data_IF_211538810636
#
_entry.id   IF_211538810636
#
_cell.length_a   1.000
_cell.length_b   1.000
_cell.length_c   1.000
_cell.angle_alpha   90.00
_cell.angle_beta   90.00
_cell.angle_gamma   90.00
#
_symmetry.space_group_name_H-M   'P 1'
#
loop_
_entity.id
_entity.type
_entity.pdbx_description
1 polymer ?
#
# COMPACT_ATOMS: atom_id res chain seq x y z
N UNK A 1 -19.57 0.36 18.55
CA UNK A 1 -18.22 1.05 17.58
C UNK A 1 -17.29 0.37 18.12
N UNK A 2 -17.00 -0.96 19.55
CA UNK A 2 -15.79 -0.92 20.00
C UNK A 2 -15.62 -2.59 19.77
N UNK A 3 -15.70 -3.24 18.43
CA UNK A 3 -15.58 -4.31 17.80
C UNK A 3 -14.48 -3.83 16.95
N UNK A 4 -14.72 -3.04 15.75
CA UNK A 4 -13.24 -2.47 14.58
C UNK A 4 -12.11 -2.74 15.18
N UNK A 5 -11.29 -2.66 16.54
CA UNK A 5 -10.23 -2.27 16.94
C UNK A 5 -9.54 -3.36 17.27
N UNK A 6 -10.20 -4.61 17.51
CA UNK A 6 -9.79 -6.13 18.40
C UNK A 6 -8.87 -6.33 17.83
N UNK A 7 -7.74 -6.77 16.59
CA UNK A 7 -7.18 -6.80 15.60
C UNK A 7 -5.52 -6.15 15.39
N UNK A 8 -4.92 -6.16 16.04
CA UNK A 8 -3.59 -5.44 16.83
C UNK A 8 -2.51 -5.96 15.89
N UNK A 9 -3.01 -6.90 14.76
CA UNK A 9 -1.77 -7.39 13.86
C UNK A 9 -1.77 -6.79 12.33
N UNK A 10 -1.29 -6.26 11.84
CA UNK A 10 -0.62 -6.09 10.39
C UNK A 10 -1.40 -7.39 9.49
N UNK A 11 -2.42 -8.03 10.30
CA UNK A 11 -2.84 -8.87 9.18
C UNK A 11 -3.09 -8.54 7.83
N UNK A 12 -2.88 -8.97 6.98
CA UNK A 12 -4.06 -9.07 5.88
C UNK A 12 -5.38 -9.53 5.63
N UNK A 13 -6.13 -8.88 5.85
CA UNK A 13 -7.73 -9.07 5.95
C UNK A 13 -8.33 -9.90 4.67
N UNK A 14 -8.08 -10.71 4.34
CA UNK A 14 -8.98 -11.60 3.41
C UNK A 14 -9.62 -11.15 2.23
N UNK A 15 -10.20 -9.74 2.98
CA UNK A 15 -11.61 -9.31 2.46
C UNK A 15 -11.21 -7.91 2.18
N UNK A 16 -10.28 -7.56 2.30
CA UNK A 16 -9.60 -5.90 2.29
C UNK A 16 -8.89 -5.51 0.84
N UNK A 17 -9.69 -4.70 0.03
CA UNK A 17 -8.98 -4.29 -1.30
C UNK A 17 -7.81 -4.02 -0.98
N UNK A 18 -7.64 -3.31 -0.21
CA UNK A 18 -5.86 -2.55 -0.32
C UNK A 18 -4.91 -4.10 0.21
N UNK A 19 -5.19 -4.79 1.05
CA UNK A 19 -4.60 -5.87 1.49
C UNK A 19 -3.91 -7.01 0.13
N UNK A 20 -5.45 -6.96 -0.35
CA UNK A 20 -5.30 -7.81 -2.29
C UNK A 20 -4.43 -7.39 -3.44
N UNK A 21 -4.36 -6.08 -3.40
CA UNK A 21 -4.00 -5.20 -3.77
C UNK A 21 -2.27 -5.12 -3.87
N UNK A 22 -1.68 -4.36 -2.16
CA UNK A 22 -0.45 -4.94 -2.25
C UNK A 22 -0.27 -6.31 -2.22
N UNK A 23 -0.77 -7.48 -1.89
CA UNK A 23 -0.67 -8.71 -2.20
C UNK A 23 0.34 -8.94 -3.43
N UNK A 24 -0.74 -8.18 -4.58
CA UNK A 24 -0.19 -8.28 -5.87
C UNK A 24 0.77 -8.26 -6.44
N UNK A 25 1.63 -6.74 -5.55
CA UNK A 25 3.10 -6.73 -6.22
C UNK A 25 4.03 -7.09 -6.52
N UNK A 26 5.25 -7.67 -7.39
CA UNK A 26 5.89 -8.28 -7.99
C UNK A 26 7.26 -8.26 -6.96
N UNK A 27 7.68 -9.24 -6.66
CA UNK A 27 8.71 -9.15 -6.10
C UNK A 27 9.91 -10.33 -6.72
N UNK A 28 10.84 -9.80 -6.90
CA UNK A 28 12.20 -10.71 -7.46
C UNK A 28 12.37 -11.57 -7.20
N UNK A 29 12.28 -12.89 -7.40
CA UNK A 29 12.47 -14.51 -6.81
C UNK A 29 13.33 -15.15 -7.48
N UNK A 30 14.31 -15.92 -6.89
CA UNK A 30 15.03 -17.09 -7.56
C UNK A 30 14.42 -18.28 -7.16
N UNK A 31 14.36 -19.14 -7.90
CA UNK A 31 14.06 -20.57 -7.96
C UNK A 31 15.24 -21.50 -7.45
N UNK A 32 15.11 -22.16 -6.21
CA UNK A 32 15.94 -22.56 -5.55
C UNK A 32 15.93 -24.53 -5.87
N UNK A 33 15.12 -24.68 -6.50
CA UNK A 33 15.07 -26.12 -6.96
C UNK A 33 13.90 -26.49 -8.69
N UNK A 34 14.44 -27.54 -9.31
CA UNK A 34 13.72 -27.46 -10.02
C UNK A 34 12.05 -27.67 -9.97
N UNK A 35 11.41 -26.86 -11.27
CA UNK A 35 9.84 -27.14 -10.97
C UNK A 35 9.61 -27.97 -12.71
N UNK A 36 8.48 -28.58 -12.05
CA UNK A 36 8.35 -29.65 -13.18
C UNK A 36 7.29 -29.19 -13.96
N UNK A 37 7.06 -29.10 -15.51
CA UNK A 37 5.97 -28.72 -16.05
C UNK A 37 6.17 -27.04 -16.19
N UNK A 38 7.13 -26.21 -15.67
CA UNK A 38 6.94 -25.20 -16.12
C UNK A 38 7.84 -24.15 -16.58
N UNK A 39 8.55 -25.12 -17.45
CA UNK A 39 9.35 -24.32 -18.27
C UNK A 39 8.72 -23.09 -19.18
N UNK A 40 7.60 -23.16 -19.51
CA UNK A 40 7.07 -21.98 -20.59
C UNK A 40 6.72 -20.73 -19.68
N UNK A 41 6.94 -20.73 -18.27
CA UNK A 41 7.32 -19.26 -17.70
C UNK A 41 8.77 -18.08 -18.07
N UNK A 42 9.71 -19.21 -18.07
CA UNK A 42 11.08 -18.26 -18.48
C UNK A 42 10.59 -18.55 -20.28
N UNK A 43 10.37 -17.04 -20.56
CA UNK A 43 10.62 -17.03 -22.00
C UNK A 43 11.71 -17.25 -23.15
N UNK A 44 12.67 -16.86 -22.21
CA UNK A 44 14.07 -16.88 -22.56
C UNK A 44 14.65 -19.16 -22.74
N UNK A 45 13.83 -19.78 -22.38
CA UNK A 45 13.96 -20.88 -22.16
C UNK A 45 12.83 -22.00 -23.09
N UNK A 46 13.60 -22.95 -23.90
CA UNK A 46 12.43 -24.07 -24.28
C UNK A 46 12.40 -25.03 -23.81
N UNK A 47 12.79 -25.06 -22.44
CA UNK A 47 12.89 -26.33 -21.23
C UNK A 47 11.27 -26.45 -20.96
N UNK A 48 11.17 -28.08 -20.99
CA UNK A 48 10.16 -28.32 -20.60
C UNK A 48 9.87 -28.18 -18.75
N UNK A 49 10.81 -28.24 -18.29
CA UNK A 49 10.76 -27.45 -16.56
C UNK A 49 11.54 -26.42 -16.22
N UNK A 50 11.30 -25.85 -15.44
CA UNK A 50 11.85 -24.79 -14.91
C UNK A 50 13.22 -24.80 -14.21
N UNK A 51 14.36 -24.74 -14.58
CA UNK A 51 15.48 -24.92 -13.90
C UNK A 51 16.21 -24.36 -12.54
N UNK A 52 16.99 -24.37 -12.11
CA UNK A 52 17.52 -24.07 -10.87
C UNK A 52 18.17 -22.60 -11.03
N UNK A 53 17.93 -21.61 -10.18
CA UNK A 53 18.67 -20.43 -10.43
C UNK A 53 17.97 -19.40 -11.15
N UNK A 54 16.70 -19.61 -11.87
CA UNK A 54 16.33 -18.97 -12.85
C UNK A 54 15.41 -17.65 -11.86
N UNK A 55 15.39 -16.86 -12.55
CA UNK A 55 15.32 -15.23 -11.77
C UNK A 55 13.57 -14.74 -12.58
N UNK A 56 12.74 -14.86 -11.58
CA UNK A 56 11.13 -14.54 -12.18
C UNK A 56 10.69 -13.34 -11.41
N UNK A 57 9.86 -12.62 -11.73
CA UNK A 57 9.13 -11.93 -10.91
C UNK A 57 7.35 -11.97 -10.55
N UNK A 58 7.87 -12.73 -9.41
CA UNK A 58 6.28 -13.65 -8.83
C UNK A 58 5.63 -12.54 -8.15
N UNK A 59 3.91 -12.51 -7.88
CA UNK A 59 3.27 -11.68 -6.79
C UNK A 59 3.76 -12.08 -5.66
N UNK A 60 3.80 -11.19 -4.26
CA UNK A 60 4.11 -11.46 -2.65
C UNK A 60 3.09 -12.78 -2.28
N UNK A 61 1.94 -12.56 -2.87
CA UNK A 61 0.81 -13.82 -2.36
C UNK A 61 1.74 -15.33 -2.35
N UNK A 62 1.70 -15.46 -3.68
CA UNK A 62 2.56 -16.78 -4.71
C UNK A 62 3.96 -17.09 -3.58
N UNK A 63 4.94 -16.00 -3.69
CA UNK A 63 6.18 -15.90 -3.41
C UNK A 63 6.27 -16.66 -1.96
N UNK A 64 5.72 -15.74 -1.17
CA UNK A 64 4.81 -16.34 0.19
C UNK A 64 4.89 -17.97 0.67
N UNK A 65 3.85 -18.09 0.01
CA UNK A 65 3.74 -19.59 0.09
C UNK A 65 5.02 -20.51 -0.80
N UNK A 66 5.51 -20.22 -1.14
CA UNK A 66 7.07 -20.92 -1.55
C UNK A 66 7.97 -20.39 -0.87
N UNK A 67 7.94 -19.38 -0.25
CA UNK A 67 9.50 -19.26 0.67
C UNK A 67 9.20 -19.65 2.32
N UNK A 68 8.33 -21.00 2.32
CA UNK A 68 8.11 -21.64 3.35
C UNK A 68 9.56 -22.03 3.77
N UNK A 69 9.76 -21.79 5.38
CA UNK A 69 10.54 -22.31 5.93
C UNK A 69 11.03 -23.85 5.97
N UNK A 70 10.12 -24.33 5.49
CA UNK A 70 10.42 -26.18 5.10
C UNK A 70 10.75 -26.56 3.77
N UNK A 71 10.81 -25.77 3.22
CA UNK A 71 10.39 -26.20 1.72
C UNK A 71 11.51 -25.52 0.51
N UNK A 72 11.90 -24.19 0.93
CA UNK A 72 12.71 -23.28 0.56
C UNK A 72 13.23 -23.29 -1.17
N UNK A 73 11.79 -23.36 -1.86
CA UNK A 73 11.39 -23.47 -2.72
C UNK A 73 12.18 -22.44 -3.96
N UNK A 74 11.70 -21.00 -3.41
CA UNK A 74 11.85 -19.80 -3.83
C UNK A 74 12.72 -18.98 -3.05
N UNK A 75 13.69 -18.48 -3.27
CA UNK A 75 14.59 -17.18 -2.47
C UNK A 75 13.96 -16.02 -2.71
N UNK A 76 13.50 -15.08 -2.33
CA UNK A 76 13.90 -13.56 -2.50
C UNK A 76 14.15 -12.41 -2.28
N UNK A 77 14.54 -11.76 -3.03
CA UNK A 77 15.67 -10.67 -3.52
C UNK A 77 14.47 -9.55 -2.48
N UNK A 78 15.04 -8.59 -1.94
CA UNK A 78 14.96 -7.14 -1.34
C UNK A 78 14.64 -6.08 -2.16
N UNK A 79 13.45 -5.94 -2.11
CA UNK A 79 12.40 -5.21 -3.08
C UNK A 79 13.38 -3.58 -3.74
N UNK A 80 13.77 -3.18 -4.72
CA UNK A 80 14.32 -1.50 -4.74
C UNK A 80 13.71 -0.79 -3.96
N UNK A 81 12.99 -0.72 -3.60
CA UNK A 81 12.29 0.54 -2.46
C UNK A 81 12.39 0.03 -1.14
N UNK A 82 12.75 -1.13 -0.63
CA UNK A 82 13.74 -1.45 0.50
C UNK A 82 15.13 -1.67 0.83
N UNK A 83 15.97 -1.39 -0.60
CA UNK A 83 17.57 -1.19 -0.73
C UNK A 83 18.16 -0.10 0.17
N UNK A 84 19.16 -0.53 1.08
CA UNK A 84 20.12 -0.02 1.66
C UNK A 84 20.38 1.64 1.73
N UNK A 85 20.15 2.51 0.03
CA UNK A 85 20.17 3.70 -0.58
C UNK A 85 19.05 4.11 -0.52
N UNK A 86 17.83 3.67 -0.61
CA UNK A 86 16.23 4.02 -0.70
C UNK A 86 16.31 4.56 0.72
N UNK A 87 16.56 3.77 1.50
CA UNK A 87 16.68 3.84 3.64
C UNK A 87 17.54 4.83 3.53
N UNK A 88 18.61 5.28 3.03
CA UNK A 88 19.04 6.43 3.58
C UNK A 88 18.74 8.15 2.96
N UNK A 89 18.17 8.06 1.43
CA UNK A 89 17.53 9.02 1.28
C UNK A 89 15.86 9.20 1.92
N UNK A 90 15.38 8.07 2.51
CA UNK A 90 14.60 8.26 3.18
C UNK A 90 14.54 8.17 4.87
N UNK A 91 15.61 7.93 5.68
CA UNK A 91 15.83 8.87 6.69
C UNK A 91 16.47 10.66 6.72
N UNK A 92 16.80 10.88 5.46
CA UNK A 92 17.55 12.04 5.10
C UNK A 92 16.26 12.74 5.62
N UNK A 93 15.41 12.74 4.72
CA UNK A 93 14.28 13.68 4.58
C UNK A 93 12.73 13.04 4.13
N UNK A 94 12.13 12.15 4.63
CA UNK A 94 11.14 11.12 4.07
C UNK A 94 9.91 12.25 3.46
N UNK A 95 9.92 13.45 3.70
CA UNK A 95 8.94 14.13 2.73
C UNK A 95 9.00 14.59 1.35
N UNK A 96 10.26 15.06 0.92
CA UNK A 96 10.52 14.68 -0.03
C UNK A 96 10.30 13.56 -1.27
N UNK A 97 9.76 12.68 -0.36
CA UNK A 97 10.06 11.06 -1.56
C UNK A 97 9.22 11.33 -2.04
N UNK A 98 9.04 10.84 -3.48
CA UNK A 98 7.39 10.34 -3.97
C UNK A 98 7.35 8.84 -3.32
N UNK A 99 6.17 8.32 -2.75
CA UNK A 99 5.83 7.08 -2.26
C UNK A 99 5.20 6.33 -3.26
N UNK A 100 4.42 7.27 -3.77
CA UNK A 100 3.03 6.88 -4.79
C UNK A 100 4.12 5.97 -5.66
N UNK A 101 5.19 6.64 -6.55
CA UNK A 101 6.51 5.91 -7.62
C UNK A 101 6.82 4.74 -6.98
N UNK A 102 7.11 4.78 -5.91
CA UNK A 102 8.22 3.81 -5.44
C UNK A 102 7.22 2.21 -5.13
N UNK A 103 5.81 2.68 -4.84
CA UNK A 103 5.13 1.47 -4.82
C UNK A 103 3.53 2.48 -4.13
N UNK A 104 2.30 1.92 -4.34
CA UNK A 104 1.20 2.69 -4.02
C UNK A 104 1.03 2.36 -3.01
N UNK A 105 1.71 1.37 -2.53
CA UNK A 105 0.95 0.78 -0.93
C UNK A 105 2.46 0.52 -0.53
N UNK A 106 3.59 1.12 -0.21
CA UNK A 106 4.77 1.34 0.68
C UNK A 106 4.58 0.54 2.16
N UNK A 107 4.01 1.21 2.65
CA UNK A 107 3.60 0.67 4.01
C UNK A 107 3.29 -0.71 4.29
N UNK A 108 2.12 -0.90 3.58
CA UNK A 108 1.39 -2.18 3.93
C UNK A 108 2.46 -3.53 2.77
N UNK A 109 2.66 -3.11 1.55
CA UNK A 109 4.02 -4.11 1.11
C UNK A 109 4.89 -4.00 1.97
N UNK A 110 5.45 -2.95 2.76
CA UNK A 110 6.63 -3.41 3.23
C UNK A 110 6.06 -4.28 4.66
N UNK A 111 5.10 -4.03 5.57
CA UNK A 111 4.87 -5.14 6.43
C UNK A 111 4.52 -6.41 6.04
N UNK A 112 3.72 -6.85 4.58
CA UNK A 112 3.87 -8.09 3.98
C UNK A 112 5.53 -8.42 4.21
N UNK A 113 6.41 -7.83 3.59
CA UNK A 113 7.67 -8.33 3.29
C UNK A 113 8.54 -8.93 4.48
N UNK A 114 8.03 -8.14 5.51
CA UNK A 114 8.58 -8.75 6.89
C UNK A 114 8.50 -9.83 7.21
N UNK A 115 7.48 -10.39 6.41
CA UNK A 115 7.03 -11.94 6.87
C UNK A 115 8.57 -12.85 6.16
N UNK A 116 8.91 -12.76 5.58
CA UNK A 116 9.60 -13.46 4.83
C UNK A 116 11.41 -13.50 5.70
N UNK A 117 11.62 -12.59 7.05
CA UNK A 117 12.34 -12.67 7.84
C UNK A 117 13.75 -12.59 7.16
N UNK A 118 13.78 -11.98 6.25
CA UNK A 118 15.43 -11.56 5.79
C UNK A 118 16.20 -11.02 6.73
N UNK A 119 17.60 -10.90 7.18
CA UNK A 119 18.26 -10.50 7.94
C UNK A 119 18.18 -8.66 8.25
N UNK A 120 17.69 -8.59 7.09
CA UNK A 120 17.77 -6.86 7.30
C UNK A 120 16.62 -6.15 7.41
N UNK A 121 15.65 -7.51 8.00
CA UNK A 121 13.96 -6.97 8.30
C UNK A 121 13.78 -6.09 9.21
N UNK A 122 14.88 -5.91 10.40
CA UNK A 122 14.44 -5.09 11.77
C UNK A 122 14.88 -3.49 11.27
N UNK A 123 16.32 -3.44 9.64
CA UNK A 123 16.13 -2.50 9.38
C UNK A 123 15.14 -1.73 8.69
N UNK A 124 14.38 -2.37 7.60
CA UNK A 124 13.14 -1.77 7.42
C UNK A 124 11.99 -1.66 8.09
N UNK A 125 11.87 -2.51 8.65
CA UNK A 125 10.78 -2.53 9.99
C UNK A 125 11.10 -0.55 10.57
N UNK A 126 12.41 -0.74 11.32
CA UNK A 126 12.52 0.79 11.69
C UNK A 126 12.08 1.76 10.40
N UNK A 127 13.17 1.83 9.14
CA UNK A 127 12.66 2.86 8.56
C UNK A 127 11.34 3.07 7.89
N UNK A 128 10.27 1.92 7.85
CA UNK A 128 9.25 1.91 7.86
C UNK A 128 8.30 2.89 8.64
N UNK A 129 8.87 2.68 9.95
CA UNK A 129 8.46 3.43 11.44
C UNK A 129 8.54 4.89 11.39
N UNK A 130 10.34 5.32 11.29
CA UNK A 130 10.83 6.23 11.00
C UNK A 130 10.17 6.92 9.87
N UNK A 131 9.90 6.75 8.49
CA UNK A 131 9.37 7.30 7.31
C UNK A 131 8.36 7.78 8.04
N UNK A 132 6.99 6.87 8.19
CA UNK A 132 6.04 7.54 8.77
C UNK A 132 5.76 8.68 9.76
N UNK A 133 6.39 8.58 11.00
CA UNK A 133 6.41 9.46 12.11
C UNK A 133 6.95 10.75 11.24
N UNK A 134 8.25 10.92 10.62
CA UNK A 134 8.44 12.11 9.67
C UNK A 134 7.47 12.74 9.10
N UNK A 135 6.89 11.91 7.83
CA UNK A 135 5.60 12.35 7.18
C UNK A 135 4.11 12.71 7.62
N UNK A 136 4.12 11.95 9.28
CA UNK A 136 2.50 12.12 9.94
C UNK A 136 2.08 13.43 10.19
N UNK A 137 3.46 14.69 10.50
CA UNK A 137 3.33 16.22 11.06
C UNK A 137 3.10 16.78 10.03
N UNK A 138 3.69 16.54 8.81
CA UNK A 138 3.14 17.47 7.29
C UNK A 138 1.95 17.05 7.21
N UNK A 139 1.64 15.86 6.68
CA UNK A 139 0.42 15.07 6.38
C UNK A 139 -0.72 15.90 7.31
N UNK A 140 -0.71 15.74 8.53
CA UNK A 140 -1.95 16.59 8.83
C UNK A 140 -1.55 18.06 8.84
N UNK A 141 -1.12 18.39 8.63
CA UNK A 141 -0.60 19.87 8.77
C UNK A 141 -1.39 20.57 7.21
N UNK A 142 -1.07 19.83 6.10
CA UNK A 142 -1.62 20.28 5.08
C UNK A 142 -3.28 19.86 4.60
N UNK A 143 -3.59 19.07 5.56
CA UNK A 143 -4.85 18.46 5.47
C UNK A 143 -5.89 18.99 6.12
N UNK A 144 -4.92 20.14 7.24
CA UNK A 144 -6.18 20.73 8.08
C UNK A 144 -5.93 22.13 7.62
N UNK A 145 -4.96 22.63 6.97
CA UNK A 145 -4.81 24.24 6.30
C UNK A 145 -4.77 24.53 5.25
N UNK A 146 -5.50 23.50 4.19
CA UNK A 146 -5.51 23.31 2.64
C UNK A 146 -7.29 22.93 2.47
N UNK A 147 -8.13 23.71 2.66
CA UNK A 147 -9.59 23.31 1.95
C UNK A 147 -10.15 23.73 0.94
N UNK A 148 -9.27 25.01 -0.12
CA UNK A 148 -10.15 25.36 -1.20
C UNK A 148 -8.83 25.28 -2.06
N UNK A 149 -7.75 24.71 -1.70
CA UNK A 149 -6.42 24.37 -2.57
C UNK A 149 -6.67 23.51 -3.54
N UNK A 150 -5.51 23.63 -4.51
CA UNK A 150 -5.38 22.48 -5.65
C UNK A 150 -4.70 21.36 -4.51
N UNK A 151 -4.95 20.65 -4.30
CA UNK A 151 -3.73 19.59 -3.16
C UNK A 151 -3.83 18.45 -4.09
N UNK A 152 -3.69 18.29 -5.50
CA UNK A 152 -3.60 16.58 -6.49
C UNK A 152 -2.15 16.56 -6.15
N UNK A 153 -1.23 17.90 -6.41
CA UNK A 153 -0.29 17.89 -6.23
C UNK A 153 0.73 16.63 -4.80
N UNK A 154 -0.06 16.82 -4.47
CA UNK A 154 0.50 16.26 -3.05
C UNK A 154 0.04 15.20 -2.74
N UNK A 155 -1.20 15.01 -3.44
CA UNK A 155 -2.19 13.50 -2.95
C UNK A 155 -1.55 12.42 -4.01
N UNK A 156 -0.71 13.15 -4.98
CA UNK A 156 -0.06 12.42 -6.24
C UNK A 156 1.04 11.40 -5.36
N UNK A 157 1.62 11.99 -4.43
CA UNK A 157 3.14 11.90 -4.17
C UNK A 157 2.65 10.79 -2.50
N UNK A 158 1.59 10.64 -1.80
CA UNK A 158 1.27 10.27 -0.84
C UNK A 158 0.59 8.62 -1.48
N UNK A 159 1.07 7.71 -0.01
CA UNK A 159 0.79 6.40 -0.26
C UNK A 159 -0.27 6.10 0.15
N UNK A 160 -1.65 5.35 0.11
CA UNK A 160 -2.81 4.76 0.24
C UNK A 160 -3.11 4.94 1.36
N UNK A 161 -2.28 4.09 2.53
CA UNK A 161 -2.60 4.65 3.92
C UNK A 161 -2.45 6.16 4.18
N UNK A 162 -1.17 6.84 3.80
CA UNK A 162 -1.36 8.45 3.78
C UNK A 162 -2.82 9.11 3.22
N UNK A 163 -3.37 8.56 2.36
CA UNK A 163 -4.54 9.37 1.37
C UNK A 163 -5.66 8.67 2.53
N UNK A 164 -5.71 7.70 2.74
CA UNK A 164 -7.02 7.52 4.02
C UNK A 164 -6.44 8.28 5.55
N UNK A 165 -5.61 9.12 5.45
CA UNK A 165 -5.59 9.63 7.28
C UNK A 165 -5.49 11.17 6.30
N UNK A 166 -5.16 11.63 5.37
CA UNK A 166 -5.26 12.65 4.39
C UNK A 166 -6.78 13.13 4.75
N UNK A 167 -7.62 12.24 3.73
CA UNK A 167 -9.02 12.41 4.09
C UNK A 167 -10.21 12.51 5.06
N UNK A 168 -9.90 11.88 5.94
CA UNK A 168 -10.03 11.83 7.21
C UNK A 168 -9.62 13.14 7.66
N UNK A 169 -8.50 13.65 7.96
CA UNK A 169 -8.36 15.35 8.11
C UNK A 169 -9.04 16.22 7.59
N UNK A 170 -9.66 16.60 6.20
CA UNK A 170 -10.11 17.19 5.12
C UNK A 170 -11.61 16.92 5.92
N UNK A 171 -12.54 15.94 5.88
CA UNK A 171 -13.55 15.50 6.43
C UNK A 171 -13.69 16.04 7.45
N UNK A 172 -12.99 15.67 8.63
CA UNK A 172 -13.22 16.05 9.93
C UNK A 172 -13.23 17.82 9.88
N UNK A 173 -12.22 18.16 9.13
CA UNK A 173 -11.89 19.92 9.17
C UNK A 173 -13.04 20.66 8.94
N UNK A 174 -14.24 20.09 7.26
CA UNK A 174 -14.67 19.97 6.64
C UNK A 174 -16.59 19.89 7.79
N UNK A 175 -16.49 19.30 8.53
CA UNK A 175 -17.04 18.94 9.55
C UNK A 175 -17.30 19.60 10.77
N UNK A 176 -16.21 20.04 10.83
CA UNK A 176 -15.99 21.23 11.85
C UNK A 176 -17.27 22.45 11.18
N UNK A 177 -16.41 23.20 9.85
CA UNK A 177 -16.82 23.93 9.19
C UNK A 177 -18.55 23.97 9.25
N UNK A 178 -19.21 23.38 8.75
CA UNK A 178 -20.33 22.55 9.28
C UNK A 178 -20.74 23.00 10.14
N UNK A 179 -20.61 22.25 11.23
CA UNK A 179 -20.79 22.84 12.36
C UNK A 179 -21.09 24.33 12.99
N UNK A 180 -19.87 25.10 12.57
CA UNK A 180 -19.41 26.14 12.73
C UNK A 180 -20.63 27.07 12.07
N UNK A 181 -20.91 26.54 10.73
CA UNK A 181 -21.77 27.86 10.15
C UNK A 181 -22.75 27.62 10.54
N UNK A 182 -23.75 26.23 11.22
CA UNK A 182 -24.51 25.90 11.68
C UNK A 182 -25.50 25.13 10.31
N UNK A 183 -24.72 24.19 9.16
CA UNK A 183 -25.30 23.97 8.17
C UNK A 183 -25.19 22.53 8.52
N UNK A 184 -24.92 21.84 9.41
CA UNK A 184 -24.79 21.21 10.36
C UNK A 184 -26.43 20.21 11.00
N UNK A 185 -26.96 21.73 11.27
CA UNK A 185 -28.39 21.44 11.30
C UNK A 185 -29.14 21.15 10.55
N UNK A 186 -29.08 21.52 9.24
CA UNK A 186 -30.07 21.42 8.21
C UNK A 186 -29.80 20.24 7.51
N UNK A 187 -30.74 19.26 7.71
CA UNK A 187 -31.52 18.04 6.79
C UNK A 187 -31.00 17.75 5.62
N UNK A 188 -29.90 17.35 5.13
CA UNK A 188 -29.81 17.31 3.58
C UNK A 188 -29.93 15.61 3.27
N UNK A 189 -30.46 15.44 1.99
CA UNK A 189 -30.59 14.36 1.54
C UNK A 189 -29.17 13.19 1.32
N UNK A 190 -28.98 12.14 1.93
CA UNK A 190 -27.63 11.45 2.03
C UNK A 190 -26.86 11.84 0.89
N UNK A 191 -25.95 11.40 0.51
CA UNK A 191 -25.03 11.67 -0.79
C UNK A 191 -25.41 10.34 -1.68
N UNK A 192 -25.96 8.86 -0.96
CA UNK A 192 -26.29 8.10 -2.18
C UNK A 192 -27.49 8.18 -2.62
N UNK A 193 -28.75 8.71 -2.16
CA UNK A 193 -29.95 9.45 -2.48
C UNK A 193 -29.79 10.38 -3.81
N UNK A 194 -28.63 11.15 -3.39
CA UNK A 194 -28.30 12.08 -4.12
C UNK A 194 -27.94 11.79 -5.87
N UNK A 195 -26.77 10.91 -5.62
CA UNK A 195 -26.09 10.04 -6.97
C UNK A 195 -27.51 9.10 -7.68
N UNK A 196 -27.76 8.46 -6.72
CA UNK A 196 -28.80 7.65 -7.06
C UNK A 196 -29.48 8.49 -8.19
N UNK A 197 -30.37 9.72 -7.74
CA UNK A 197 -31.26 10.26 -8.28
C UNK A 197 -30.81 10.94 -9.77
N UNK A 198 -29.00 11.12 -9.79
CA UNK A 198 -28.33 11.52 -10.96
C UNK A 198 -28.46 10.68 -12.06
N UNK A 199 -28.12 9.43 -11.54
CA UNK A 199 -28.05 7.90 -12.68
C UNK A 199 -28.85 8.03 -13.39
N UNK A 200 -30.21 7.77 -12.30
CA UNK A 200 -31.82 8.07 -13.21
C UNK A 200 -31.95 8.85 -13.99
N UNK A 201 -31.56 10.35 -14.03
CA UNK A 201 -31.38 11.24 -14.77
C UNK A 201 -31.21 10.92 -16.07
N UNK A 202 -29.78 10.42 -16.14
CA UNK A 202 -28.80 10.22 -16.97
C UNK A 202 -29.21 8.83 -17.78
N UNK A 203 -30.41 8.30 -17.38
CA UNK A 203 -30.69 7.05 -17.88
C UNK A 203 -32.04 7.83 -18.72
N UNK A 204 -32.34 8.92 -18.59
CA UNK A 204 -33.94 9.43 -19.26
C UNK A 204 -33.84 10.33 -20.29
N UNK A 205 -32.30 10.92 -19.97
CA UNK A 205 -31.65 11.56 -21.78
C UNK A 205 -31.10 11.04 -22.69
#
# INVERSE_FOLDING_TARGET
MSQYYKNSRLNDDYLSIDSIMASQERVTSTFRTKIRNLGFLDIGSDARDLEVGVKMELPYWLAAFLCNKRRQIVEVETPKQYRAGQREILNADPVVVDLHKLGPHFYKFGSLFLSFQIPESLNISRCLLETFQGRFKHIMDISQNCLNEDLSKVKSKLDECEKVIFALGQDSLKDFQNWQTRESAKLKASKMIIQQRKRKRNELD
#
